data_IF_008904405931
#
_entry.id   IF_008904405931
#
_cell.length_a   1.000
_cell.length_b   1.000
_cell.length_c   1.000
_cell.angle_alpha   90.00
_cell.angle_beta   90.00
_cell.angle_gamma   90.00
#
_symmetry.space_group_name_H-M   'P 1'
#
loop_
_entity.id
_entity.type
_entity.pdbx_description
1 polymer ?
#
# COMPACT_ATOMS: atom_id res chain seq x y z
N UNK A 1 35.73 3.76 3.15
CA UNK A 1 35.03 4.09 4.55
C UNK A 1 34.31 5.05 4.51
N UNK A 2 33.38 5.06 5.00
CA UNK A 2 32.43 6.34 5.22
C UNK A 2 32.71 6.86 6.40
N UNK A 3 33.20 8.05 6.55
CA UNK A 3 33.46 9.37 7.84
C UNK A 3 32.63 10.20 8.19
N UNK A 4 32.36 10.74 8.98
CA UNK A 4 31.68 11.90 9.32
C UNK A 4 32.09 12.78 10.63
N UNK A 5 32.43 14.19 10.84
CA UNK A 5 32.53 14.82 12.58
C UNK A 5 31.22 15.07 12.62
N UNK A 6 30.49 15.01 13.89
CA UNK A 6 29.38 14.83 14.18
C UNK A 6 29.39 15.75 16.11
N UNK A 7 28.01 16.77 15.79
CA UNK A 7 28.14 17.73 17.18
C UNK A 7 27.93 17.22 17.99
N UNK A 8 28.03 17.81 18.83
CA UNK A 8 27.27 16.71 20.58
C UNK A 8 25.65 16.96 20.36
N UNK A 9 25.34 18.30 19.80
CA UNK A 9 23.77 18.74 20.11
C UNK A 9 23.17 17.77 18.72
N UNK A 10 24.17 17.14 18.05
CA UNK A 10 23.78 16.21 16.99
C UNK A 10 23.04 14.68 17.86
N UNK A 11 24.08 14.18 18.63
CA UNK A 11 24.38 13.40 19.45
C UNK A 11 23.17 13.06 20.44
N UNK A 12 23.01 14.58 21.12
CA UNK A 12 21.88 14.73 22.12
C UNK A 12 20.62 14.14 21.16
N UNK A 13 20.54 15.18 20.10
CA UNK A 13 19.10 14.87 19.29
C UNK A 13 18.89 13.41 19.10
N UNK A 14 19.59 12.79 19.00
CA UNK A 14 19.58 11.12 18.62
C UNK A 14 19.47 10.66 19.71
N UNK A 15 19.15 10.88 20.92
CA UNK A 15 18.82 10.78 22.32
C UNK A 15 20.51 9.79 23.00
N UNK A 16 21.37 10.48 22.45
CA UNK A 16 22.55 9.97 23.13
C UNK A 16 23.26 8.79 22.66
N UNK A 17 22.73 8.22 21.23
CA UNK A 17 23.15 7.39 20.34
C UNK A 17 24.92 7.63 19.66
N UNK A 18 26.07 7.02 20.01
CA UNK A 18 27.22 7.23 19.31
C UNK A 18 27.28 6.44 18.29
N UNK A 19 26.44 5.07 17.54
CA UNK A 19 26.82 3.67 17.14
C UNK A 19 26.89 4.58 15.28
N UNK A 20 28.00 4.61 14.92
CA UNK A 20 28.26 5.00 13.71
C UNK A 20 27.39 4.82 11.95
N UNK A 21 26.18 3.80 12.44
CA UNK A 21 25.36 3.87 11.76
C UNK A 21 23.94 4.21 11.53
N UNK A 22 24.00 4.97 12.67
CA UNK A 22 22.91 5.85 12.95
C UNK A 22 23.00 7.77 12.45
N UNK A 23 24.39 7.91 12.37
CA UNK A 23 24.86 9.10 12.37
C UNK A 23 25.31 9.08 10.75
N UNK A 24 25.59 8.21 10.15
CA UNK A 24 26.10 7.81 8.50
C UNK A 24 25.16 7.55 7.95
N UNK A 25 23.87 7.77 8.44
CA UNK A 25 23.02 6.93 7.78
C UNK A 25 22.44 8.03 6.56
N UNK A 26 21.78 7.15 5.40
CA UNK A 26 21.32 7.96 4.16
C UNK A 26 20.22 9.16 4.44
N UNK A 27 19.52 8.93 5.29
CA UNK A 27 18.28 9.95 6.29
C UNK A 27 18.90 10.76 6.98
N UNK A 28 20.35 10.96 7.94
CA UNK A 28 20.46 11.83 8.65
C UNK A 28 21.67 12.74 7.44
N UNK A 29 22.26 12.02 6.36
CA UNK A 29 22.68 12.93 5.05
C UNK A 29 21.21 13.78 4.35
N UNK A 30 20.54 12.76 4.53
CA UNK A 30 19.53 13.53 3.59
C UNK A 30 18.71 15.21 4.80
N UNK A 31 18.56 14.95 5.22
CA UNK A 31 18.38 15.46 6.76
C UNK A 31 19.17 17.08 6.56
N UNK A 32 20.53 16.92 6.37
CA UNK A 32 21.61 18.10 6.40
C UNK A 32 21.54 18.38 5.06
N UNK A 33 21.11 17.76 4.08
CA UNK A 33 21.31 18.34 2.77
C UNK A 33 19.85 19.35 2.53
N UNK A 34 18.25 18.61 3.35
CA UNK A 34 17.65 19.89 3.68
C UNK A 34 17.59 20.95 4.18
N UNK A 35 18.59 20.95 5.37
CA UNK A 35 19.04 22.35 6.29
C UNK A 35 19.63 23.60 5.10
N UNK A 36 19.99 23.18 3.84
CA UNK A 36 21.23 23.89 2.82
C UNK A 36 20.27 24.05 1.96
N UNK A 37 18.98 23.75 1.91
CA UNK A 37 17.74 24.29 1.09
C UNK A 37 17.39 25.08 1.14
N UNK A 38 17.26 26.37 -0.02
CA UNK A 38 17.13 27.74 -0.21
C UNK A 38 15.35 27.79 0.51
N UNK A 39 14.87 27.37 0.19
CA UNK A 39 13.37 27.19 0.58
C UNK A 39 12.73 26.82 2.18
N UNK A 40 12.58 27.57 2.55
CA UNK A 40 11.37 27.40 3.94
C UNK A 40 11.29 25.66 3.98
N UNK A 41 11.15 25.32 5.60
CA UNK A 41 11.33 24.09 5.47
C UNK A 41 10.09 23.29 6.39
N UNK A 42 8.79 23.17 5.86
CA UNK A 42 8.00 22.29 6.57
C UNK A 42 8.40 20.93 7.03
N UNK A 43 7.48 20.73 8.06
CA UNK A 43 7.65 18.96 8.38
C UNK A 43 5.88 18.45 7.63
N UNK A 44 6.28 17.46 7.03
CA UNK A 44 5.19 16.42 6.79
C UNK A 44 3.67 16.65 7.51
N UNK A 45 3.71 16.87 8.72
CA UNK A 45 2.84 17.29 9.96
C UNK A 45 2.13 18.69 9.58
N UNK A 46 3.30 19.17 9.07
CA UNK A 46 2.34 20.60 9.03
C UNK A 46 1.57 20.62 7.83
N UNK A 47 2.26 19.89 6.75
CA UNK A 47 1.49 19.76 5.06
C UNK A 47 0.25 19.25 5.12
N UNK A 48 -0.23 18.50 6.40
CA UNK A 48 -0.74 16.77 6.21
C UNK A 48 -1.76 17.59 7.20
N UNK A 49 -2.80 17.34 6.71
CA UNK A 49 -4.66 17.36 7.99
C UNK A 49 -4.51 16.46 8.86
N UNK A 50 -4.31 14.93 8.56
CA UNK A 50 -3.89 14.12 9.51
C UNK A 50 -2.85 12.83 8.94
N UNK A 51 -1.91 12.57 9.79
CA UNK A 51 -0.91 11.59 9.26
C UNK A 51 -1.43 10.48 10.29
N UNK A 52 -1.69 9.39 9.82
CA UNK A 52 -2.08 7.76 10.70
C UNK A 52 -2.49 6.58 10.51
N UNK A 53 -2.46 5.11 11.07
CA UNK A 53 -2.64 4.46 10.58
C UNK A 53 -3.95 4.04 11.56
N UNK A 54 -4.89 2.87 10.59
CA UNK A 54 -5.76 2.26 11.45
C UNK A 54 -5.13 1.33 13.21
N UNK A 55 -5.97 1.48 13.68
CA UNK A 55 -5.33 -0.22 14.69
C UNK A 55 -5.70 -1.40 14.56
N UNK A 56 -5.37 -2.23 15.09
CA UNK A 56 -5.24 -3.09 15.30
C UNK A 56 -6.74 -3.53 15.25
N UNK A 57 -7.91 -4.09 14.39
CA UNK A 57 -9.12 -4.97 14.35
C UNK A 57 -9.48 -6.20 14.03
N UNK A 58 -10.35 -6.88 14.36
CA UNK A 58 -10.81 -8.15 14.21
C UNK A 58 -11.38 -8.11 12.80
N UNK A 59 -11.08 -8.90 12.10
CA UNK A 59 -11.44 -9.10 10.85
C UNK A 59 -12.11 -10.78 10.01
N UNK A 60 -13.21 -10.17 9.60
CA UNK A 60 -14.26 -11.51 8.76
C UNK A 60 -13.66 -11.34 7.41
N UNK A 61 -12.94 -12.39 7.18
CA UNK A 61 -12.87 -12.52 5.44
C UNK A 61 -14.00 -13.24 5.01
N UNK A 62 -14.38 -12.90 3.55
CA UNK A 62 -15.31 -13.43 2.82
C UNK A 62 -14.90 -13.28 1.52
N UNK A 63 -15.66 -14.18 0.84
CA UNK A 63 -15.57 -14.58 -0.67
C UNK A 63 -16.39 -13.79 -1.59
N UNK A 64 -17.30 -14.05 -1.63
CA UNK A 64 -18.22 -13.04 -2.03
C UNK A 64 -18.14 -11.16 -2.29
N UNK A 65 -17.84 -10.66 -3.40
CA UNK A 65 -17.63 -9.53 -3.26
C UNK A 65 -18.61 -8.62 -2.90
N UNK A 66 -20.15 -8.72 -3.06
CA UNK A 66 -21.19 -8.57 -2.92
C UNK A 66 -21.06 -8.29 -1.16
N UNK A 67 -20.81 -9.04 -0.46
CA UNK A 67 -20.83 -8.72 0.99
C UNK A 67 -19.59 -8.33 1.79
N UNK A 68 -18.38 -7.82 0.92
CA UNK A 68 -17.26 -7.22 1.56
C UNK A 68 -16.50 -6.27 0.66
N UNK A 69 -15.57 -5.77 1.43
CA UNK A 69 -14.70 -4.31 0.96
C UNK A 69 -13.36 -5.18 0.87
N UNK A 70 -12.72 -4.92 -0.07
CA UNK A 70 -11.20 -5.12 0.16
C UNK A 70 -10.55 -4.44 0.98
N UNK A 71 -9.41 -5.03 1.38
CA UNK A 71 -8.63 -4.65 2.69
C UNK A 71 -7.07 -4.48 1.87
N UNK A 72 -6.46 -3.31 1.88
CA UNK A 72 -5.45 -3.18 1.65
C UNK A 72 -4.11 -3.38 2.91
N UNK A 73 -3.02 -4.27 2.32
CA UNK A 73 -2.02 -4.77 3.53
C UNK A 73 -1.07 -3.60 2.44
N UNK A 74 0.23 -3.69 3.69
CA UNK A 74 1.19 -2.75 3.19
C UNK A 74 1.93 -3.18 1.25
N UNK A 75 1.92 -4.22 1.22
CA UNK A 75 2.54 -4.87 -0.74
C UNK A 75 1.14 -4.91 -1.36
N UNK A 76 -0.16 -4.88 -0.79
CA UNK A 76 -1.15 -4.66 -1.34
C UNK A 76 -1.31 -3.10 -2.24
N UNK A 77 -1.17 -1.88 -1.13
CA UNK A 77 -0.81 -1.11 -1.61
C UNK A 77 -0.04 -0.12 -3.08
N UNK A 78 0.59 -1.32 -3.24
CA UNK A 78 1.71 -1.48 -4.03
C UNK A 78 1.35 -1.56 -5.58
N UNK A 79 -0.21 -2.42 -5.76
CA UNK A 79 0.11 -2.86 -7.06
C UNK A 79 -1.46 -2.43 -8.05
N UNK A 80 -1.07 -2.32 -9.26
CA UNK A 80 -1.77 -1.53 -10.22
C UNK A 80 -3.13 -2.30 -9.57
N UNK A 81 -3.28 -4.11 -10.47
CA UNK A 81 -4.45 -3.94 -10.09
C UNK A 81 -4.88 -4.92 -8.28
N UNK A 82 -5.84 -4.31 -7.81
CA UNK A 82 -6.11 -4.77 -6.59
C UNK A 82 -6.98 -5.87 -6.52
N UNK A 83 -7.73 -6.13 -8.23
CA UNK A 83 -9.67 -7.34 -7.98
C UNK A 83 -8.67 -8.58 -6.85
N UNK A 84 -7.64 -8.88 -7.35
CA UNK A 84 -7.52 -9.89 -6.56
C UNK A 84 -7.06 -10.04 -5.28
N UNK A 85 -7.04 -9.07 -4.44
CA UNK A 85 -6.91 -8.67 -2.77
C UNK A 85 -7.92 -9.44 -1.78
N UNK A 86 -7.64 -9.68 -0.42
CA UNK A 86 -8.25 -9.76 0.15
C UNK A 86 -9.55 -8.67 0.25
N UNK A 87 -10.71 -10.15 0.87
CA UNK A 87 -11.97 -9.14 0.99
C UNK A 87 -12.60 -9.19 2.46
N UNK A 88 -13.10 -8.21 3.15
CA UNK A 88 -13.09 -8.65 4.58
C UNK A 88 -15.30 -8.27 4.60
N UNK A 89 -15.74 -8.28 5.59
CA UNK A 89 -16.95 -8.28 5.70
C UNK A 89 -17.24 -7.15 5.97
N UNK A 90 -18.48 -6.62 5.04
CA UNK A 90 -18.89 -4.68 5.32
C UNK A 90 -19.64 -4.81 6.83
N UNK A 91 -20.14 -5.83 7.45
CA UNK A 91 -21.34 -6.14 7.71
C UNK A 91 -20.18 -5.70 9.63
N UNK A 92 -19.39 -6.65 9.22
CA UNK A 92 -18.21 -6.90 10.82
C UNK A 92 -17.07 -5.97 10.34
N UNK A 93 -17.45 -4.87 9.96
CA UNK A 93 -16.30 -4.02 9.63
C UNK A 93 -16.42 -2.11 10.34
N UNK A 94 -16.57 -2.32 11.49
CA UNK A 94 -16.71 -1.04 12.52
C UNK A 94 -15.71 0.14 12.23
N UNK A 95 -15.96 1.17 12.05
CA UNK A 95 -15.73 2.28 12.15
C UNK A 95 -14.47 2.75 10.43
N UNK A 96 -15.71 2.13 9.36
CA UNK A 96 -15.38 2.16 8.03
C UNK A 96 -14.34 3.42 7.63
N UNK A 97 -15.27 4.76 7.88
CA UNK A 97 -14.35 5.88 8.07
C UNK A 97 -13.32 6.45 7.90
N UNK A 98 -12.98 5.73 8.98
CA UNK A 98 -11.22 5.62 9.69
C UNK A 98 -10.14 4.94 9.19
N UNK A 99 -10.44 4.05 8.48
CA UNK A 99 -9.92 2.47 7.93
C UNK A 99 -9.80 3.17 5.98
N UNK A 100 -10.91 3.82 5.45
CA UNK A 100 -11.25 3.90 4.35
C UNK A 100 -10.36 4.64 3.59
N UNK A 101 -9.89 4.82 2.10
CA UNK A 101 -8.53 5.68 1.80
C UNK A 101 -9.53 6.47 0.73
N UNK A 102 -8.97 7.55 0.59
CA UNK A 102 -9.66 8.48 -0.74
C UNK A 102 -8.00 8.88 -1.70
N UNK A 103 -8.80 9.59 -2.57
CA UNK A 103 -7.63 9.46 -3.65
C UNK A 103 -7.48 10.73 -3.36
N UNK A 104 -5.80 11.17 -3.76
CA UNK A 104 -5.00 12.20 -3.75
C UNK A 104 -4.02 11.99 -2.39
N UNK A 105 -4.37 10.84 -1.55
CA UNK A 105 -3.41 10.75 -0.35
C UNK A 105 -2.03 9.80 -0.43
N UNK A 106 -1.19 10.50 0.31
CA UNK A 106 -0.38 8.94 -0.19
C UNK A 106 -0.24 8.42 1.50
N UNK A 107 0.01 6.90 0.69
CA UNK A 107 0.15 5.58 1.11
C UNK A 107 1.49 5.48 1.72
N UNK A 108 1.88 4.45 2.93
CA UNK A 108 3.35 4.33 3.35
C UNK A 108 3.33 3.07 3.79
N UNK A 109 3.73 2.19 3.17
CA UNK A 109 3.96 0.60 4.25
C UNK A 109 5.09 0.80 5.12
N UNK A 110 4.30 0.58 6.59
CA UNK A 110 5.14 0.66 7.80
C UNK A 110 5.40 -0.43 8.75
N UNK A 111 4.86 -1.82 7.61
CA UNK A 111 6.07 -2.64 8.51
C UNK A 111 6.16 -3.60 7.08
N UNK A 112 7.02 -4.60 8.00
CA UNK A 112 7.19 -5.62 6.65
C UNK A 112 8.26 -4.88 5.70
N UNK A 113 7.99 -4.69 3.95
CA UNK A 113 8.77 -3.99 3.24
C UNK A 113 8.21 -2.39 3.16
N UNK A 114 9.29 -1.67 4.18
CA UNK A 114 8.88 -0.39 5.27
C UNK A 114 9.36 0.72 4.07
N UNK A 115 8.59 2.15 4.06
CA UNK A 115 9.30 3.21 3.37
C UNK A 115 8.47 2.97 1.83
N UNK A 116 7.78 1.77 1.37
CA UNK A 116 7.25 2.27 0.26
C UNK A 116 6.13 3.20 0.06
N UNK A 117 6.46 3.63 -0.99
CA UNK A 117 4.87 4.72 -0.63
C UNK A 117 3.74 4.94 -1.93
N UNK A 118 2.54 4.58 -2.39
CA UNK A 118 1.64 4.52 -3.06
C UNK A 118 0.69 6.04 -3.09
N UNK A 119 0.65 5.99 -4.04
CA UNK A 119 -0.32 7.79 -4.37
C UNK A 119 -1.83 7.16 -4.65
N UNK A 120 -2.30 7.38 -3.86
CA UNK A 120 -4.41 6.80 -3.74
C UNK A 120 -5.04 7.83 -4.95
N UNK A 121 -4.92 6.73 -5.52
CA UNK A 121 -6.31 6.76 -7.20
C UNK A 121 -7.27 6.41 -6.50
N UNK A 122 -8.13 6.39 -7.94
CA UNK A 122 -9.45 5.71 -7.81
C UNK A 122 -9.91 4.33 -7.62
N UNK A 123 -8.54 3.39 -7.88
CA UNK A 123 -8.45 2.27 -7.19
C UNK A 123 -8.15 1.74 -6.06
N UNK A 124 -7.91 2.62 -5.49
CA UNK A 124 -7.85 2.75 -4.07
C UNK A 124 -8.89 3.57 -3.20
N UNK A 125 -9.60 4.43 -3.81
CA UNK A 125 -10.47 4.88 -3.06
C UNK A 125 -11.55 3.89 -2.75
N UNK A 126 -12.50 4.60 -1.66
CA UNK A 126 -13.35 3.07 -0.80
C UNK A 126 -12.92 2.27 -0.44
N UNK A 127 -11.59 1.60 -0.51
CA UNK A 127 -11.11 0.50 0.32
C UNK A 127 -10.01 0.59 1.41
N UNK A 128 -10.59 -0.47 2.23
CA UNK A 128 -10.18 -0.40 3.14
C UNK A 128 -8.22 -0.44 3.43
N UNK A 129 -7.70 0.21 4.31
CA UNK A 129 -5.90 0.06 4.55
C UNK A 129 -5.85 -0.49 5.72
N UNK A 130 -5.12 -1.63 6.03
CA UNK A 130 -4.82 -2.22 7.58
C UNK A 130 -3.80 -1.41 8.54
N UNK A 131 -3.82 -1.73 9.48
CA UNK A 131 -2.99 -1.37 10.65
C UNK A 131 -1.47 -0.89 10.00
N UNK A 132 -0.98 -1.90 9.04
CA UNK A 132 0.27 -1.82 8.12
C UNK A 132 0.48 -0.81 7.04
N UNK A 133 -0.50 0.25 6.85
CA UNK A 133 -0.44 1.51 6.03
C UNK A 133 -0.51 2.42 6.87
N UNK A 134 0.40 3.57 6.85
CA UNK A 134 0.07 4.89 7.05
C UNK A 134 -0.46 5.76 5.82
N UNK A 135 -1.37 6.39 6.72
CA UNK A 135 -2.01 7.39 5.45
C UNK A 135 -1.44 8.64 5.59
N UNK A 136 -1.05 10.01 4.83
CA UNK A 136 -0.79 10.92 4.82
C UNK A 136 -2.19 11.86 4.21
N UNK A 137 -2.60 12.74 5.00
CA UNK A 137 -3.97 13.29 4.26
C UNK A 137 -3.46 14.57 3.95
N UNK A 138 -3.43 15.38 2.97
CA UNK A 138 -2.78 16.68 2.66
C UNK A 138 -3.65 17.79 3.21
N UNK A 139 -2.91 18.51 3.63
CA UNK A 139 -4.19 19.79 3.85
C UNK A 139 -4.24 21.39 2.48
N UNK A 140 -3.72 21.07 1.75
CA UNK A 140 -3.41 21.97 0.76
C UNK A 140 -2.47 23.15 0.60
N UNK A 141 -1.35 22.66 1.99
CA UNK A 141 -0.60 24.22 2.36
C UNK A 141 0.90 23.18 1.01
N UNK A 142 0.71 22.22 0.62
CA UNK A 142 1.59 21.76 -0.44
C UNK A 142 0.64 20.85 -1.56
N UNK A 143 0.74 20.36 -2.71
CA UNK A 143 -0.56 19.91 -3.54
C UNK A 143 0.07 18.34 -3.07
N UNK A 144 -0.52 17.74 -3.06
CA UNK A 144 -0.99 16.03 -2.82
C UNK A 144 0.00 15.44 -3.56
N UNK A 145 0.60 15.68 -5.14
CA UNK A 145 1.08 15.06 -5.97
C UNK A 145 2.93 15.43 -5.64
N UNK A 146 2.98 16.65 -4.72
CA UNK A 146 4.16 17.14 -4.23
C UNK A 146 5.00 16.29 -2.82
N UNK A 147 4.10 15.99 -2.34
CA UNK A 147 4.37 15.47 -1.01
C UNK A 147 4.28 14.34 -1.21
N UNK A 148 3.40 13.18 -2.34
CA UNK A 148 3.83 11.70 -2.65
C UNK A 148 4.88 11.53 -3.01
N UNK A 149 5.32 12.82 -4.29
CA UNK A 149 6.83 12.53 -4.82
C UNK A 149 7.90 12.73 -3.89
N UNK A 150 8.01 13.78 -2.68
CA UNK A 150 9.07 13.99 -2.07
C UNK A 150 9.12 12.72 -1.84
N UNK A 151 8.05 12.14 -0.68
CA UNK A 151 8.67 11.00 -0.26
C UNK A 151 8.96 9.28 -0.70
N UNK A 152 8.72 9.20 -2.37
CA UNK A 152 9.17 8.57 -2.77
C UNK A 152 10.49 8.84 -3.74
N UNK A 153 10.82 9.96 -2.91
CA UNK A 153 12.60 10.67 -3.48
C UNK A 153 13.40 10.12 -2.83
N UNK A 154 14.93 10.02 -3.24
CA UNK A 154 15.75 9.57 -2.46
C UNK A 154 15.96 10.10 -1.23
N UNK A 155 15.64 11.19 -0.92
CA UNK A 155 15.58 11.67 -0.02
C UNK A 155 14.88 11.92 1.30
N UNK A 156 13.16 11.75 0.72
CA UNK A 156 12.10 11.31 1.61
C UNK A 156 12.43 9.97 1.76
N UNK A 157 12.70 8.95 0.95
CA UNK A 157 12.47 7.27 1.34
C UNK A 157 14.02 7.47 2.47
N UNK A 158 14.78 7.79 2.09
CA UNK A 158 16.13 7.41 2.85
C UNK A 158 16.02 8.60 4.52
N UNK A 159 15.06 9.54 4.84
CA UNK A 159 14.70 9.70 5.92
C UNK A 159 13.20 8.85 6.33
N UNK A 160 12.44 8.54 5.61
CA UNK A 160 11.52 6.97 6.26
C UNK A 160 11.48 6.19 6.60
N UNK A 161 12.99 5.83 6.11
CA UNK A 161 13.51 4.36 6.76
C UNK A 161 15.07 4.61 7.77
N UNK A 162 14.89 6.60 8.26
CA UNK A 162 15.57 6.58 9.25
C UNK A 162 15.66 5.85 10.00
N UNK A 163 15.96 5.38 11.13
CA UNK A 163 16.06 4.55 12.41
C UNK A 163 15.59 3.46 12.67
N UNK A 164 15.65 2.68 11.72
CA UNK A 164 15.05 1.29 11.75
C UNK A 164 16.39 0.17 11.59
N UNK A 165 17.38 0.95 12.11
CA UNK A 165 18.75 -0.09 12.28
C UNK A 165 18.62 -1.18 13.61
N UNK A 166 18.80 -2.23 13.57
CA UNK A 166 19.43 -2.95 14.40
C UNK A 166 17.85 -3.51 15.52
N UNK A 167 16.55 -3.10 14.99
CA UNK A 167 15.62 -4.09 15.41
C UNK A 167 15.03 -5.02 14.32
N UNK A 168 14.73 -6.35 14.94
CA UNK A 168 14.56 -7.53 14.21
C UNK A 168 13.14 -7.55 13.76
N UNK A 169 12.33 -6.42 14.00
CA UNK A 169 11.08 -6.21 13.01
C UNK A 169 11.39 -4.02 13.26
N UNK A 170 11.60 -4.19 11.53
CA UNK A 170 11.52 -2.61 11.93
C UNK A 170 10.32 -2.07 11.40
N UNK A 171 9.90 -1.06 12.06
CA UNK A 171 8.74 -0.11 11.93
C UNK A 171 8.74 0.86 11.79
N UNK A 172 7.85 1.79 10.74
CA UNK A 172 7.75 3.33 10.54
C UNK A 172 6.28 3.63 11.44
N UNK A 173 6.44 4.93 12.64
CA UNK A 173 5.41 5.38 13.07
C UNK A 173 4.68 6.11 12.72
N UNK A 174 3.50 6.72 12.50
CA UNK A 174 3.33 7.97 11.91
C UNK A 174 4.06 9.24 12.20
N UNK A 175 4.64 9.91 13.97
CA UNK A 175 5.15 10.12 14.30
C UNK A 175 6.51 10.45 13.52
N UNK A 176 6.88 9.19 13.09
CA UNK A 176 8.35 9.40 12.52
C UNK A 176 8.05 10.45 11.11
N UNK A 177 6.96 9.86 9.95
CA UNK A 177 6.87 10.40 9.39
C UNK A 177 6.19 12.00 9.33
N UNK A 178 5.61 12.31 10.37
CA UNK A 178 5.48 13.83 10.54
C UNK A 178 6.19 14.92 10.31
N UNK A 179 7.51 14.69 11.55
CA UNK A 179 8.82 14.79 11.79
C UNK A 179 9.44 14.91 10.52
N UNK A 180 9.24 14.35 9.34
CA UNK A 180 10.14 14.62 8.43
C UNK A 180 10.07 15.61 8.12
N UNK A 181 11.37 16.81 7.29
CA UNK A 181 10.94 18.03 6.66
C UNK A 181 10.89 17.76 5.27
N UNK A 182 10.43 18.72 5.08
CA UNK A 182 9.58 18.80 3.25
C UNK A 182 9.71 20.38 3.04
N UNK A 183 10.42 20.82 1.83
CA UNK A 183 11.09 22.27 1.38
C UNK A 183 9.37 23.03 1.23
N UNK A 184 9.22 24.20 1.13
CA UNK A 184 7.89 24.92 0.51
C UNK A 184 8.63 25.41 -0.65
N UNK A 185 7.75 24.44 -1.68
CA UNK A 185 8.44 25.07 -3.29
C UNK A 185 7.29 26.19 -3.72
N UNK A 186 8.17 26.61 -4.66
CA UNK A 186 7.16 28.11 -5.39
C UNK A 186 5.59 26.78 -5.71
N UNK A 187 4.59 27.92 -6.09
CA UNK A 187 3.96 27.15 -6.68
C UNK A 187 3.72 26.73 -8.15
N UNK A 188 4.27 27.00 -8.79
CA UNK A 188 4.32 26.78 -10.19
C UNK A 188 5.24 25.67 -10.36
N UNK A 189 6.70 25.34 -9.59
CA UNK A 189 6.85 23.87 -9.22
C UNK A 189 5.77 23.31 -8.73
N UNK A 190 5.46 23.41 -7.45
CA UNK A 190 4.76 22.55 -6.83
C UNK A 190 3.27 21.85 -8.16
N UNK A 191 2.91 23.17 -8.75
CA UNK A 191 1.88 22.88 -9.60
C UNK A 191 2.41 21.60 -10.96
N UNK A 192 3.65 21.88 -11.62
CA UNK A 192 4.24 21.09 -12.62
C UNK A 192 4.55 19.55 -11.95
N UNK A 193 5.25 19.41 -10.65
CA UNK A 193 5.27 17.86 -10.20
C UNK A 193 3.98 17.64 -9.87
N UNK A 194 2.91 18.51 -9.20
CA UNK A 194 1.38 18.15 -9.07
C UNK A 194 0.82 17.48 -10.54
N UNK A 195 0.76 18.00 -11.27
CA UNK A 195 0.26 17.48 -12.90
C UNK A 195 0.66 16.51 -13.50
N UNK A 196 1.95 16.31 -13.41
CA UNK A 196 2.76 15.04 -13.56
C UNK A 196 2.37 13.65 -12.91
N UNK A 197 2.22 13.96 -11.85
CA UNK A 197 1.66 12.98 -10.96
C UNK A 197 0.55 12.42 -11.07
N UNK A 198 -0.80 13.50 -11.05
CA UNK A 198 -2.35 13.37 -11.42
C UNK A 198 -1.80 12.48 -13.00
N UNK A 199 -1.58 13.09 -13.86
CA UNK A 199 -0.94 12.54 -15.13
C UNK A 199 -0.74 10.71 -15.43
N UNK A 200 0.23 10.72 -14.10
CA UNK A 200 1.07 9.56 -13.88
C UNK A 200 -0.38 8.15 -13.38
N UNK A 201 -0.86 8.91 -12.63
CA UNK A 201 -1.85 8.35 -11.65
C UNK A 201 -3.07 7.87 -12.86
N UNK A 202 -3.54 8.76 -13.68
CA UNK A 202 -4.85 9.16 -14.70
C UNK A 202 -4.05 7.65 -15.74
N UNK A 203 -3.11 7.36 -15.99
CA UNK A 203 -2.58 6.39 -17.05
C UNK A 203 -2.65 5.37 -16.48
N UNK A 204 -2.73 5.14 -15.23
CA UNK A 204 -2.65 3.60 -14.36
C UNK A 204 -3.98 3.36 -14.23
N UNK A 205 -4.64 4.31 -14.15
CA UNK A 205 -6.23 4.21 -14.36
C UNK A 205 -6.43 3.46 -15.58
N UNK A 206 -6.55 4.18 -16.23
CA UNK A 206 -7.04 3.75 -17.97
C UNK A 206 -6.46 2.74 -17.84
N UNK A 207 -5.20 1.95 -17.73
CA UNK A 207 -4.78 0.93 -18.06
C UNK A 207 -5.04 -0.11 -17.63
N UNK A 208 -5.92 -0.07 -16.44
CA UNK A 208 -6.62 -0.94 -15.39
C UNK A 208 -8.13 -1.46 -15.54
N UNK A 209 -8.62 -0.09 -16.67
CA UNK A 209 -10.05 -0.27 -17.08
C UNK A 209 -9.90 -0.97 -18.64
N UNK A 210 -9.08 -0.56 -19.36
CA UNK A 210 -8.73 -1.30 -20.74
C UNK A 210 -8.22 -3.00 -20.26
N UNK A 211 -7.72 -3.40 -19.38
CA UNK A 211 -7.41 -4.36 -18.96
C UNK A 211 -8.61 -5.08 -18.54
N UNK A 212 -9.44 -4.74 -18.14
CA UNK A 212 -10.78 -5.10 -17.37
C UNK A 212 -11.49 -5.29 -18.74
N UNK A 213 -11.51 -4.44 -19.68
CA UNK A 213 -12.16 -4.73 -20.43
C UNK A 213 -11.67 -5.64 -21.85
N UNK A 214 -10.29 -5.54 -21.95
CA UNK A 214 -9.81 -7.27 -22.44
C UNK A 214 -10.68 -8.36 -21.97
N UNK A 215 -10.52 -8.54 -20.69
CA UNK A 215 -11.24 -9.31 -19.60
C UNK A 215 -12.04 -10.01 -20.54
N UNK A 216 -13.50 -8.72 -20.39
CA UNK A 216 -14.84 -9.03 -20.69
C UNK A 216 -14.67 -9.54 -22.06
N UNK A 217 -14.03 -8.44 -23.08
CA UNK A 217 -14.28 -9.05 -24.61
C UNK A 217 -13.89 -10.49 -24.30
N UNK A 218 -12.72 -10.89 -23.76
CA UNK A 218 -12.32 -12.63 -23.66
C UNK A 218 -13.41 -13.41 -23.10
N UNK A 219 -13.71 -12.99 -22.22
CA UNK A 219 -14.90 -13.89 -21.80
C UNK A 219 -16.36 -14.26 -22.21
N UNK A 220 -16.77 -13.12 -23.02
CA UNK A 220 -17.73 -13.08 -24.04
C UNK A 220 -17.33 -13.95 -25.28
N UNK A 221 -16.62 -13.43 -25.44
CA UNK A 221 -16.06 -14.20 -27.11
C UNK A 221 -15.77 -16.14 -26.64
N UNK A 222 -15.31 -16.36 -25.40
CA UNK A 222 -15.64 -17.66 -25.04
C UNK A 222 -16.34 -18.22 -24.41
N UNK A 223 -17.58 -17.60 -24.38
CA UNK A 223 -19.06 -17.84 -23.62
C UNK A 223 -19.24 -17.93 -22.60
N UNK A 224 -18.26 -17.73 -22.06
CA UNK A 224 -17.87 -17.76 -20.22
C UNK A 224 -19.11 -17.52 -19.31
N UNK A 225 -19.97 -18.28 -18.47
CA UNK A 225 -21.05 -17.75 -18.01
C UNK A 225 -20.21 -16.66 -16.41
N UNK A 226 -21.35 -16.32 -15.71
CA UNK A 226 -20.85 -15.29 -14.77
C UNK A 226 -20.50 -16.11 -13.32
N UNK A 227 -19.72 -15.79 -12.85
CA UNK A 227 -19.33 -16.31 -11.22
C UNK A 227 -20.71 -16.34 -10.97
N UNK A 228 -21.35 -17.79 -10.29
CA UNK A 228 -22.24 -18.03 -9.56
C UNK A 228 -21.23 -18.15 -7.74
N UNK A 229 -22.47 -17.57 -6.89
CA UNK A 229 -21.85 -17.72 -5.20
C UNK A 229 -21.03 -18.81 -4.92
N UNK A 230 -21.84 -20.23 -5.90
CA UNK A 230 -20.81 -21.48 -5.21
C UNK A 230 -19.23 -20.74 -5.81
N UNK A 231 -19.25 -20.63 -7.02
CA UNK A 231 -17.92 -20.46 -7.48
C UNK A 231 -17.28 -19.66 -7.32
N UNK A 232 -17.57 -18.83 -5.89
CA UNK A 232 -16.33 -18.37 -4.88
C UNK A 232 -16.12 -18.60 -3.97
N UNK A 233 -16.38 -19.78 -3.84
CA UNK A 233 -15.97 -20.86 -2.54
C UNK A 233 -15.07 -21.75 -3.05
N UNK A 234 -14.63 -21.91 -4.55
CA UNK A 234 -13.96 -22.32 -5.53
C UNK A 234 -12.69 -21.41 -5.51
N UNK A 235 -12.85 -20.30 -6.15
CA UNK A 235 -12.14 -19.41 -6.69
C UNK A 235 -11.97 -17.62 -6.16
N UNK A 236 -12.93 -18.01 -4.79
CA UNK A 236 -12.64 -16.34 -3.84
C UNK A 236 -10.72 -16.10 -3.59
N UNK A 237 -10.78 -15.55 -3.10
CA UNK A 237 -8.92 -14.84 -3.15
C UNK A 237 -9.02 -15.54 -1.31
N UNK A 238 -10.08 -15.82 -0.26
CA UNK A 238 -9.57 -16.31 1.08
C UNK A 238 -10.14 -17.66 1.42
N UNK A 239 -9.24 -18.42 0.45
CA UNK A 239 -9.90 -20.00 0.67
C UNK A 239 -8.87 -20.68 2.42
N UNK A 240 -9.07 -19.73 2.96
CA UNK A 240 -8.51 -20.01 4.81
C UNK A 240 -9.81 -20.75 5.06
N UNK A 241 -10.87 -20.71 4.69
CA UNK A 241 -11.86 -21.88 5.53
C UNK A 241 -11.77 -22.89 4.79
N UNK A 242 -11.20 -23.89 4.13
CA UNK A 242 -11.02 -25.24 2.96
C UNK A 242 -11.68 -26.02 4.05
N UNK A 243 -13.31 -26.02 3.63
CA UNK A 243 -14.18 -27.31 3.94
C UNK A 243 -13.33 -28.36 3.12
N UNK A 244 -12.93 -29.68 3.78
CA UNK A 244 -12.63 -31.21 2.66
C UNK A 244 -13.91 -30.70 1.90
N UNK A 245 -13.79 -30.53 0.68
CA UNK A 245 -14.65 -30.69 -0.36
C UNK A 245 -14.06 -32.70 -0.83
N UNK A 246 -15.40 -33.16 -0.79
CA UNK A 246 -15.84 -34.61 -1.19
C UNK A 246 -16.64 -34.47 -1.92
N UNK A 247 -16.08 -35.46 -3.46
CA UNK A 247 -17.11 -35.47 -4.47
C UNK A 247 -16.88 -36.87 -4.57
N UNK A 248 -17.73 -37.66 -5.45
CA UNK A 248 -17.67 -38.70 -5.93
C UNK A 248 -17.98 -39.14 -7.02
N UNK A 249 -16.47 -39.37 -7.86
CA UNK A 249 -16.49 -40.30 -8.99
C UNK A 249 -16.56 -41.46 -9.74
N UNK A 250 -17.22 -41.84 -11.14
CA UNK A 250 -17.03 -42.75 -11.61
C UNK A 250 -15.70 -43.09 -11.77
N UNK A 251 -15.76 -44.99 -11.23
CA UNK A 251 -13.75 -45.28 -11.84
C UNK A 251 -13.62 -45.24 -13.89
N UNK A 252 -14.46 -45.17 -14.26
CA UNK A 252 -14.23 -44.63 -15.48
C UNK A 252 -14.38 -43.32 -15.88
N UNK A 253 -14.38 -41.95 -15.01
CA UNK A 253 -14.16 -40.56 -15.37
C UNK A 253 -12.57 -40.32 -14.23
N UNK A 254 -12.19 -41.09 -13.55
CA UNK A 254 -10.54 -41.19 -13.58
C UNK A 254 -9.67 -41.21 -14.41
N UNK A 255 -8.90 -40.20 -14.75
CA UNK A 255 -7.60 -40.14 -15.21
C UNK A 255 -6.41 -40.90 -14.74
N UNK A 256 -6.00 -41.97 -15.78
CA UNK A 256 -5.08 -42.76 -15.16
C UNK A 256 -3.66 -42.15 -15.13
N UNK A 257 -3.51 -40.79 -15.70
CA UNK A 257 -2.56 -40.36 -15.54
C UNK A 257 -1.93 -39.52 -14.02
N UNK A 258 -3.11 -39.22 -13.07
CA UNK A 258 -3.02 -38.81 -11.97
C UNK A 258 -4.43 -39.43 -11.10
N UNK A 259 -4.10 -39.43 -9.66
CA UNK A 259 -5.27 -40.00 -8.73
C UNK A 259 -5.44 -38.22 -7.97
N UNK A 260 -4.47 -37.71 -8.18
CA UNK A 260 -4.95 -36.27 -7.45
C UNK A 260 -6.16 -35.74 -7.38
N UNK A 261 -6.94 -35.90 -6.61
CA UNK A 261 -8.72 -34.81 -6.37
C UNK A 261 -8.41 -34.14 -7.09
N UNK A 262 -7.48 -33.13 -6.78
CA UNK A 262 -8.03 -31.71 -7.27
C UNK A 262 -8.02 -32.01 -9.29
N UNK A 263 -7.52 -32.52 -9.94
CA UNK A 263 -7.57 -33.26 -11.32
C UNK A 263 -8.95 -33.57 -11.60
N UNK A 264 -9.60 -34.19 -10.82
CA UNK A 264 -10.73 -35.07 -11.01
C UNK A 264 -12.08 -34.07 -10.57
N UNK A 265 -11.97 -32.97 -10.54
CA UNK A 265 -12.92 -31.99 -9.60
C UNK A 265 -13.63 -31.49 -10.76
N UNK A 266 -15.38 -31.11 -10.16
CA UNK A 266 -15.91 -30.75 -11.01
C UNK A 266 -15.44 -29.04 -11.89
N UNK A 267 -14.78 -28.63 -11.29
CA UNK A 267 -13.92 -27.43 -11.49
C UNK A 267 -12.99 -27.44 -12.85
N UNK A 268 -12.14 -28.39 -12.79
CA UNK A 268 -11.90 -28.40 -14.11
C UNK A 268 -11.88 -29.20 -15.39
N UNK A 269 -13.73 -29.70 -15.15
CA UNK A 269 -14.07 -30.25 -16.19
C UNK A 269 -15.31 -29.91 -16.81
N UNK A 270 -15.48 -28.66 -16.24
CA UNK A 270 -16.58 -27.27 -16.81
C UNK A 270 -15.81 -26.53 -17.04
#
# INVERSE_FOLDING_TARGET
MKTASISFREVKGFGFRFDAPVHLSEGVSAKRLMQSCPYELLTIGDVSERVWHAGRWRRVYVNNPNNGITLLGSSAILKSDLSKEKIISVKYTEEKEDKALKKGWTLISCSGTIGNCAFANAQHAEKLASQHVIRVSPNNILREGVVYAFLVSKYGYSMLTQGTFGSVIQHIEPENVKSIPIPHFPDSFQKEVDDLMQEASSLREEAIDELNEAGKVLKNAAKLRALTPEDYDYYGLNNSGRKVSCFIRKRKDIDTTTINAFNHSERIRN
#
